data_IF_431123355706
#
_entry.id   IF_431123355706
#
_cell.length_a   1.000
_cell.length_b   1.000
_cell.length_c   1.000
_cell.angle_alpha   90.00
_cell.angle_beta   90.00
_cell.angle_gamma   90.00
#
_symmetry.space_group_name_H-M   'P 1'
#
loop_
_entity.id
_entity.type
_entity.pdbx_description
1 polymer ?
#
# COMPACT_ATOMS: atom_id res chain seq x y z
N UNK A 1 0.50 3.08 -10.00
CA UNK A 1 0.13 4.09 -10.89
C UNK A 1 1.06 4.76 -11.35
N UNK A 2 1.01 5.78 -10.34
CA UNK A 2 2.44 6.86 -10.59
C UNK A 2 4.07 6.60 -9.74
N UNK A 3 4.07 5.44 -9.67
CA UNK A 3 5.67 4.79 -8.76
C UNK A 3 5.34 5.20 -6.98
N UNK A 4 4.63 6.38 -6.95
CA UNK A 4 4.73 7.07 -5.50
C UNK A 4 4.72 5.57 -4.31
N UNK A 5 3.72 5.28 -4.47
CA UNK A 5 3.30 4.13 -3.91
C UNK A 5 4.53 2.71 -3.33
N UNK A 6 4.62 2.95 -4.52
CA UNK A 6 5.96 1.40 -5.10
C UNK A 6 7.18 2.18 -4.20
N UNK A 7 7.56 3.26 -4.28
CA UNK A 7 8.52 4.41 -3.46
C UNK A 7 8.47 3.74 -2.36
N UNK A 8 7.74 4.53 -1.66
CA UNK A 8 6.68 3.97 -0.14
C UNK A 8 6.87 2.39 0.38
N UNK A 9 6.09 1.52 -0.50
CA UNK A 9 6.71 0.10 -0.17
C UNK A 9 8.02 -0.39 -0.20
N UNK A 10 8.82 0.23 -0.42
CA UNK A 10 10.08 -0.21 -0.81
C UNK A 10 11.19 0.60 0.14
N UNK A 11 10.73 1.62 0.64
CA UNK A 11 11.23 2.15 2.17
C UNK A 11 10.70 1.87 3.25
N UNK A 12 9.11 1.10 3.29
CA UNK A 12 8.99 0.24 4.22
C UNK A 12 9.86 -0.86 4.40
N UNK A 13 10.28 -1.72 2.80
CA UNK A 13 10.71 -3.20 3.11
C UNK A 13 11.56 -2.91 3.73
N UNK A 14 12.84 -1.89 4.10
CA UNK A 14 14.12 -1.42 4.06
C UNK A 14 14.41 -1.22 5.76
N UNK A 15 13.43 -0.58 6.02
CA UNK A 15 12.42 -0.30 7.18
C UNK A 15 12.39 -1.80 8.09
N UNK A 16 11.49 -3.22 7.23
CA UNK A 16 10.79 -4.19 8.04
C UNK A 16 12.50 -5.23 7.60
N UNK A 17 13.20 -4.93 7.12
CA UNK A 17 14.46 -5.94 6.72
C UNK A 17 15.32 -6.44 7.84
N UNK A 18 15.47 -5.90 9.27
CA UNK A 18 16.05 -6.37 10.51
C UNK A 18 15.39 -7.47 11.12
N UNK A 19 13.82 -7.35 10.79
CA UNK A 19 12.90 -8.34 11.71
C UNK A 19 12.92 -9.46 10.94
N UNK A 20 13.56 -10.04 9.13
CA UNK A 20 13.03 -10.97 8.69
C UNK A 20 13.17 -11.32 7.21
N UNK A 21 13.04 -12.09 6.57
CA UNK A 21 13.15 -12.08 4.66
C UNK A 21 11.74 -11.18 4.66
N UNK A 22 11.83 -9.91 3.63
CA UNK A 22 11.07 -9.38 2.80
C UNK A 22 10.65 -9.34 1.15
N UNK A 23 9.83 -9.13 0.95
CA UNK A 23 9.27 -9.93 -0.55
C UNK A 23 8.47 -8.76 -0.77
N UNK A 24 8.98 -7.80 -1.49
CA UNK A 24 8.07 -6.66 -2.32
C UNK A 24 7.77 -7.22 -3.86
N UNK A 25 6.19 -6.96 -4.12
CA UNK A 25 5.62 -7.32 -5.04
C UNK A 25 4.59 -6.36 -5.80
N UNK A 26 3.99 -5.82 -6.83
CA UNK A 26 3.03 -5.38 -7.08
C UNK A 26 2.23 -6.50 -6.94
N UNK A 27 0.73 -5.80 -6.57
CA UNK A 27 -0.48 -6.94 -6.87
C UNK A 27 -0.67 -7.84 -7.64
N UNK A 28 -0.47 -7.30 -9.11
CA UNK A 28 -0.71 -7.50 -10.18
C UNK A 28 0.29 -8.69 -10.66
N UNK A 29 1.34 -8.90 -9.93
CA UNK A 29 2.51 -9.95 -10.25
C UNK A 29 2.04 -11.37 -9.54
N UNK A 30 2.13 -12.46 -10.13
CA UNK A 30 2.10 -13.54 -9.80
C UNK A 30 2.79 -13.68 -8.17
N UNK A 31 4.21 -13.37 -7.88
CA UNK A 31 4.39 -13.48 -6.95
C UNK A 31 4.03 -12.79 -5.74
N UNK A 32 3.39 -11.69 -6.01
CA UNK A 32 2.61 -11.19 -4.91
C UNK A 32 1.34 -12.47 -4.59
N UNK A 33 0.93 -12.83 -5.02
CA UNK A 33 0.20 -13.98 -4.29
C UNK A 33 0.94 -15.14 -3.95
N UNK A 34 1.29 -16.00 -4.40
CA UNK A 34 2.19 -16.55 -3.83
C UNK A 34 2.91 -16.43 -2.46
N UNK A 35 3.90 -15.44 -2.48
CA UNK A 35 4.16 -14.85 -0.97
C UNK A 35 3.65 -14.84 -0.22
N UNK A 36 2.14 -13.90 -0.56
CA UNK A 36 1.11 -14.27 0.52
C UNK A 36 1.14 -15.50 1.39
N UNK A 37 0.96 -16.42 0.74
CA UNK A 37 0.75 -17.80 1.36
C UNK A 37 1.58 -18.55 2.53
N UNK A 38 2.31 -17.71 2.31
CA UNK A 38 3.83 -18.65 3.37
C UNK A 38 4.30 -17.17 4.13
N UNK A 39 3.47 -15.75 4.24
CA UNK A 39 4.37 -14.94 4.81
C UNK A 39 3.39 -14.70 6.12
N UNK A 40 3.75 -14.44 7.56
CA UNK A 40 3.75 -14.26 8.66
C UNK A 40 2.67 -13.02 8.64
N UNK A 41 3.30 -11.87 7.62
CA UNK A 41 2.68 -10.30 7.84
C UNK A 41 2.85 -9.97 6.45
N UNK A 42 1.49 -9.28 6.32
CA UNK A 42 1.18 -8.70 5.04
C UNK A 42 1.12 -7.64 5.18
N UNK A 43 1.97 -6.45 4.70
CA UNK A 43 2.16 -5.24 4.43
C UNK A 43 1.59 -4.70 2.92
N UNK A 44 0.48 -4.15 3.06
CA UNK A 44 -0.41 -3.81 2.06
C UNK A 44 -0.64 -2.31 1.76
N UNK A 45 -0.52 -1.62 0.48
CA UNK A 45 -1.33 -0.25 0.73
C UNK A 45 -1.12 -0.02 -1.27
N UNK A 46 -1.87 1.11 -0.90
CA UNK A 46 -2.17 1.31 -2.66
C UNK A 46 -2.39 3.37 -2.28
N UNK A 47 -2.40 3.80 -3.26
CA UNK A 47 -3.16 5.16 -3.60
C UNK A 47 -4.63 5.17 -3.42
N UNK A 48 -4.60 6.58 -2.37
CA UNK A 48 -5.84 6.84 -1.98
C UNK A 48 -6.44 7.71 -3.32
N UNK A 49 -7.79 7.00 -3.26
CA UNK A 49 -8.94 8.24 -4.04
C UNK A 49 -10.41 8.72 -3.73
N UNK A 50 -10.89 9.26 -3.87
CA UNK A 50 -11.87 9.87 -3.37
C UNK A 50 -12.90 8.71 -2.97
N UNK A 51 -12.99 8.39 -1.49
CA UNK A 51 -13.42 7.31 -0.65
C UNK A 51 -13.06 5.76 -0.47
N UNK A 52 -11.62 6.35 -0.85
CA UNK A 52 -10.49 5.12 -0.63
C UNK A 52 -10.24 4.69 -1.35
N UNK A 53 -9.83 3.24 -1.13
CA UNK A 53 -9.17 1.98 -2.27
C UNK A 53 -9.70 2.46 -3.49
N UNK A 54 -8.65 2.79 -4.50
CA UNK A 54 -8.98 2.97 -6.36
C UNK A 54 -10.33 1.50 -6.40
N UNK A 55 -11.03 2.33 -7.67
CA UNK A 55 -11.59 1.39 -8.26
C UNK A 55 -11.44 1.75 -10.26
N UNK A 56 -11.74 0.42 -11.11
CA UNK A 56 -11.35 0.20 -11.98
C UNK A 56 -11.38 1.51 -12.76
N UNK A 57 -12.64 2.13 -12.79
CA UNK A 57 -12.75 3.62 -12.93
C UNK A 57 -11.94 4.34 -13.42
N UNK A 58 -11.15 4.74 -11.94
CA UNK A 58 -10.23 5.75 -11.27
C UNK A 58 -9.07 5.68 -12.10
N UNK A 59 -8.89 4.20 -12.08
CA UNK A 59 -7.35 3.57 -12.60
C UNK A 59 -7.40 4.17 -14.41
N UNK A 60 -8.68 3.49 -14.74
CA UNK A 60 -8.87 4.85 -16.00
C UNK A 60 -8.63 5.51 -16.32
N UNK A 61 -9.05 6.88 -15.60
CA UNK A 61 -8.46 7.99 -15.40
C UNK A 61 -7.40 8.47 -15.49
N UNK A 62 -6.74 7.87 -14.37
CA UNK A 62 -5.42 8.23 -14.69
C UNK A 62 -4.58 7.01 -15.41
N UNK A 63 -4.45 6.49 -16.30
CA UNK A 63 -3.87 6.60 -17.98
C UNK A 63 -4.72 6.86 -18.71
N UNK A 64 -6.02 7.80 -18.53
CA UNK A 64 -6.20 9.52 -19.18
C UNK A 64 -5.50 10.43 -18.88
N UNK A 65 -4.88 10.42 -17.89
CA UNK A 65 -4.01 11.52 -17.59
C UNK A 65 -2.43 11.23 -17.70
N UNK A 66 -1.99 9.98 -17.72
CA UNK A 66 -0.51 9.82 -18.11
C UNK A 66 -0.46 9.98 -19.82
N UNK A 67 -1.33 10.18 -20.57
CA UNK A 67 -1.44 9.92 -21.97
C UNK A 67 -1.39 11.94 -22.04
N UNK A 68 -1.97 12.80 -20.81
CA UNK A 68 -2.30 14.39 -21.02
C UNK A 68 -0.80 14.83 -21.03
N UNK A 69 -0.05 15.01 -21.83
CA UNK A 69 1.33 15.57 -21.58
C UNK A 69 1.58 16.58 -21.66
N UNK A 70 0.61 17.65 -20.74
CA UNK A 70 0.89 18.36 -19.87
C UNK A 70 0.73 18.15 -18.80
N UNK A 71 0.76 17.09 -17.80
CA UNK A 71 0.70 16.85 -16.98
C UNK A 71 1.74 16.08 -15.95
N UNK A 72 3.03 15.77 -17.04
CA UNK A 72 4.21 15.20 -16.91
C UNK A 72 3.95 13.59 -16.18
N UNK A 73 2.68 13.22 -15.87
CA UNK A 73 3.11 11.82 -15.43
C UNK A 73 3.01 10.39 -16.26
N UNK A 74 3.75 9.34 -15.49
CA UNK A 74 3.87 8.21 -16.01
C UNK A 74 3.34 7.17 -15.58
N UNK A 75 2.39 6.30 -16.12
CA UNK A 75 2.37 4.78 -15.90
C UNK A 75 3.40 3.98 -15.27
N UNK A 76 3.47 3.25 -13.97
CA UNK A 76 3.88 2.05 -14.05
C UNK A 76 3.58 1.02 -15.31
N UNK A 77 4.75 0.25 -15.65
CA UNK A 77 4.44 -0.99 -16.81
C UNK A 77 3.31 -1.52 -16.15
N UNK A 78 2.98 -1.98 -15.15
CA UNK A 78 1.54 -2.82 -14.61
C UNK A 78 1.15 -2.63 -14.06
N UNK A 79 0.29 -0.67 -15.02
CA UNK A 79 -1.06 -0.26 -14.82
C UNK A 79 -1.59 -0.47 -16.23
N UNK A 80 -2.64 0.16 -16.73
CA UNK A 80 -4.03 -0.50 -15.25
C UNK A 80 -4.04 -1.92 -15.47
N UNK A 81 -4.72 -2.57 -14.40
CA UNK A 81 -4.22 -3.50 -13.65
C UNK A 81 -5.03 -3.93 -12.68
N UNK A 82 -5.60 -5.25 -12.11
CA UNK A 82 -6.03 -4.90 -11.08
C UNK A 82 -5.87 -4.19 -9.71
N UNK A 83 -6.54 -3.65 -9.11
CA UNK A 83 -6.13 -2.50 -7.72
C UNK A 83 -6.35 -3.84 -6.47
N UNK A 84 -5.68 -3.21 -5.52
CA UNK A 84 -5.85 -3.72 -4.08
C UNK A 84 -6.87 -4.44 -3.67
N UNK A 85 -8.31 -3.43 -3.88
CA UNK A 85 -9.67 -3.69 -3.37
C UNK A 85 -9.77 -5.16 -3.81
N UNK A 86 -9.65 -5.34 -5.62
CA UNK A 86 -9.99 -6.71 -5.91
C UNK A 86 -9.25 -7.63 -5.59
N UNK A 87 -7.24 -7.59 -5.53
CA UNK A 87 -7.00 -8.32 -5.27
C UNK A 87 -7.23 -9.06 -3.51
N UNK A 88 -7.73 -8.15 -2.65
CA UNK A 88 -7.79 -8.78 -1.69
C UNK A 88 -8.93 -9.29 -1.53
N UNK A 89 -9.94 -9.28 -2.25
CA UNK A 89 -11.37 -10.35 -2.48
C UNK A 89 -10.45 -11.71 -3.04
N UNK A 90 -10.08 -11.45 -3.69
CA UNK A 90 -9.14 -12.83 -4.89
C UNK A 90 -8.43 -13.47 -3.90
N UNK A 91 -7.86 -13.19 -2.70
CA UNK A 91 -6.75 -14.11 -1.94
C UNK A 91 -8.05 -14.81 -1.11
N UNK A 92 -7.06 -16.40 -1.47
CA UNK A 92 -7.70 -17.52 -1.02
C UNK A 92 -7.18 -17.51 0.35
N UNK A 93 -6.22 -17.21 1.25
CA UNK A 93 -6.13 -16.83 2.43
C UNK A 93 -5.31 -16.03 2.87
N UNK A 94 -5.27 -15.02 3.97
CA UNK A 94 -4.52 -13.81 4.24
C UNK A 94 -3.86 -14.05 5.28
N UNK A 95 -2.87 -14.02 5.39
CA UNK A 95 -1.60 -13.78 6.63
C UNK A 95 -2.19 -13.43 8.18
N UNK A 96 -1.51 -14.00 8.87
CA UNK A 96 -2.06 -13.81 10.16
C UNK A 96 -2.20 -12.17 10.99
N UNK A 97 -0.98 -11.95 10.19
CA UNK A 97 -1.22 -10.47 10.49
C UNK A 97 -0.93 -9.75 9.46
N UNK A 98 -1.01 -8.35 9.49
CA UNK A 98 -1.27 -7.20 8.52
C UNK A 98 -0.71 -5.85 9.25
N UNK A 99 -0.37 -4.96 8.15
CA UNK A 99 -0.15 -3.27 8.01
C UNK A 99 -0.55 -3.02 7.15
N UNK A 100 -1.53 -2.12 7.01
CA UNK A 100 -2.03 -1.02 5.57
C UNK A 100 -0.86 0.39 5.45
N UNK A 101 -1.00 0.66 4.46
CA UNK A 101 -1.15 2.05 4.28
C UNK A 101 -1.09 2.41 3.04
N UNK A 102 -1.11 3.89 2.75
CA UNK A 102 -1.68 4.98 1.01
C UNK A 102 -0.78 5.92 0.97
N UNK A 103 -0.62 6.38 -0.24
CA UNK A 103 0.01 7.24 -1.11
C UNK A 103 -1.59 8.32 -1.22
N UNK A 104 -1.39 9.65 -0.32
CA UNK A 104 -2.44 10.53 -0.45
C UNK A 104 -1.89 12.08 -0.88
N UNK A 105 -2.69 13.10 -1.54
CA UNK A 105 -2.47 14.32 -1.92
C UNK A 105 -2.89 14.70 -0.29
N UNK A 106 -2.20 15.84 0.56
CA UNK A 106 -2.59 16.44 1.66
C UNK A 106 -3.75 16.61 1.73
N UNK A 107 -4.67 17.15 1.05
CA UNK A 107 -5.87 17.88 1.09
C UNK A 107 -6.80 16.91 1.06
N UNK A 108 -6.80 15.34 0.27
CA UNK A 108 -7.83 14.75 0.94
C UNK A 108 -8.57 13.86 2.07
N UNK A 109 -8.04 13.79 3.15
CA UNK A 109 -8.41 13.40 4.49
C UNK A 109 -9.84 13.61 4.64
N UNK A 110 -9.74 15.16 4.84
CA UNK A 110 -11.06 16.30 5.25
C UNK A 110 -12.30 15.36 5.12
N UNK A 111 -12.87 15.03 3.38
CA UNK A 111 -13.65 14.40 2.81
C UNK A 111 -14.11 12.97 2.69
N UNK A 112 -13.14 12.09 2.68
CA UNK A 112 -13.82 10.71 2.66
C UNK A 112 -12.75 9.51 2.79
N UNK A 113 -12.35 9.48 3.82
CA UNK A 113 -11.00 9.06 4.78
C UNK A 113 -9.89 7.95 3.74
N UNK A 114 -9.11 7.38 4.65
CA UNK A 114 -7.89 7.10 3.65
C UNK A 114 -8.16 5.56 3.31
N UNK A 115 -7.13 5.79 1.94
CA UNK A 115 -7.34 4.00 1.58
C UNK A 115 -6.52 2.93 2.99
N UNK A 116 -5.76 3.43 3.39
CA UNK A 116 -5.00 2.55 4.47
C UNK A 116 -6.15 2.20 5.32
N UNK A 117 -7.27 2.95 6.04
CA UNK A 117 -8.08 2.54 6.77
C UNK A 117 -8.66 1.19 6.13
N UNK A 118 -9.17 1.75 5.08
CA UNK A 118 -10.28 0.48 4.04
C UNK A 118 -9.14 -0.90 3.76
N UNK A 119 -7.90 -0.60 3.49
CA UNK A 119 -7.18 -1.72 3.35
C UNK A 119 -7.32 -2.47 4.49
N UNK A 120 -6.91 -1.87 5.94
CA UNK A 120 -6.72 -2.37 7.26
C UNK A 120 -8.05 -3.60 7.36
N UNK A 121 -9.20 -2.50 7.24
CA UNK A 121 -10.89 -3.32 7.35
C UNK A 121 -10.80 -4.38 6.72
N UNK A 122 -10.56 -4.31 5.49
CA UNK A 122 -10.67 -5.24 4.72
C UNK A 122 -9.79 -6.86 4.65
N UNK A 123 -8.47 -6.34 5.13
CA UNK A 123 -7.95 -7.53 5.86
C UNK A 123 -8.45 -7.96 7.09
N UNK A 124 -8.65 -7.43 7.84
CA UNK A 124 -9.23 -7.92 9.51
C UNK A 124 -10.83 -8.55 9.22
N UNK A 125 -11.67 -8.22 8.79
CA UNK A 125 -12.81 -8.95 8.10
C UNK A 125 -12.53 -10.16 8.01
N UNK A 126 -11.62 -10.43 7.16
CA UNK A 126 -10.72 -11.81 6.71
C UNK A 126 -10.14 -12.44 7.61
N UNK A 127 -10.03 -11.86 8.86
CA UNK A 127 -9.24 -13.25 9.62
C UNK A 127 -7.95 -12.60 9.86
N UNK A 128 -7.09 -11.59 9.35
CA UNK A 128 -6.16 -11.23 9.48
C UNK A 128 -6.09 -10.07 11.03
N UNK A 129 -5.37 -10.00 11.81
CA UNK A 129 -4.81 -9.30 12.60
C UNK A 129 -4.20 -7.91 12.44
N UNK A 130 -4.42 -6.53 12.93
CA UNK A 130 -3.53 -5.31 12.35
C UNK A 130 -2.59 -5.21 13.68
N UNK A 131 -1.29 -4.92 13.17
CA UNK A 131 0.29 -5.54 14.10
C UNK A 131 -0.13 -3.55 14.77
N UNK A 132 -0.45 -2.52 13.88
CA UNK A 132 -0.06 -1.15 14.11
C UNK A 132 -1.56 -0.36 13.33
N UNK A 133 -1.64 0.62 13.51
CA UNK A 133 -2.65 1.81 13.01
C UNK A 133 -2.01 1.99 11.49
N UNK A 134 -2.96 1.82 10.34
CA UNK A 134 -2.69 2.57 9.30
C UNK A 134 -1.93 3.40 8.75
N UNK A 135 -0.89 3.80 8.10
CA UNK A 135 -0.50 5.13 8.01
C UNK A 135 -0.43 5.60 6.62
N UNK A 136 -0.55 7.27 6.00
CA UNK A 136 -0.85 7.62 5.20
C UNK A 136 0.56 8.14 5.18
N UNK A 137 1.14 8.24 3.24
CA UNK A 137 2.08 9.11 3.49
C UNK A 137 1.89 10.15 2.08
N UNK A 138 2.17 11.35 2.16
CA UNK A 138 1.83 12.36 1.24
C UNK A 138 2.40 12.24 -0.07
N UNK A 139 1.52 13.25 -0.85
CA UNK A 139 1.77 13.31 -2.07
C UNK A 139 1.62 14.77 -2.80
N UNK A 140 2.63 15.51 -3.01
CA UNK A 140 2.29 16.50 -3.31
C UNK A 140 1.13 16.86 -4.58
N UNK A 141 0.98 18.05 -5.42
CA UNK A 141 -0.13 18.74 -6.22
C UNK A 141 0.92 18.08 -7.63
N UNK A 142 1.96 18.46 -7.59
CA UNK A 142 2.80 17.91 -8.43
C UNK A 142 3.19 16.20 -8.51
N UNK A 143 2.55 15.71 -7.60
CA UNK A 143 2.63 14.00 -7.87
C UNK A 143 3.93 13.34 -7.57
N UNK A 144 4.52 13.82 -6.77
CA UNK A 144 6.14 13.49 -6.03
C UNK A 144 5.68 13.40 -4.74
N UNK A 145 6.50 12.20 -4.03
CA UNK A 145 6.39 12.44 -2.59
C UNK A 145 7.13 13.81 -1.65
N UNK A 146 6.15 14.13 -0.43
CA UNK A 146 6.72 15.33 -0.34
C UNK A 146 7.81 14.65 1.06
N UNK A 147 8.72 15.71 1.16
CA UNK A 147 10.20 15.48 1.91
C UNK A 147 9.85 15.10 2.84
N UNK A 148 10.81 13.74 3.33
CA UNK A 148 10.91 12.99 4.28
C UNK A 148 10.02 11.76 4.43
N UNK A 149 8.68 11.92 3.20
CA UNK A 149 7.89 10.78 3.30
C UNK A 149 8.57 8.94 3.48
N UNK A 150 10.03 9.33 2.53
CA UNK A 150 10.71 7.95 2.44
C UNK A 150 11.17 7.89 4.04
N UNK A 151 11.59 8.66 4.68
CA UNK A 151 12.65 8.64 5.77
C UNK A 151 11.62 7.89 7.00
N UNK A 152 10.02 8.31 6.32
CA UNK A 152 9.18 8.41 7.25
C UNK A 152 8.80 6.88 7.31
N UNK A 153 8.64 6.31 5.94
CA UNK A 153 8.15 4.48 5.61
C UNK A 153 9.48 4.01 5.89
N UNK A 154 10.31 4.21 5.94
CA UNK A 154 11.28 3.80 6.92
C UNK A 154 11.26 3.65 8.31
N UNK A 155 10.69 4.12 8.99
CA UNK A 155 11.08 4.60 10.63
C UNK A 155 9.89 3.56 10.71
N UNK A 156 8.73 4.04 10.11
CA UNK A 156 7.23 3.37 9.95
C UNK A 156 7.30 1.37 9.67
N UNK A 157 7.69 1.50 8.48
CA UNK A 157 8.31 0.13 8.81
C UNK A 157 9.42 -0.74 9.88
N UNK A 158 9.81 -0.14 10.47
CA UNK A 158 10.77 -0.55 11.34
C UNK A 158 9.80 -0.98 12.73
N UNK A 159 8.72 0.20 12.88
CA UNK A 159 7.84 0.01 13.63
C UNK A 159 6.66 -0.98 13.40
N UNK A 160 6.40 -1.40 12.11
CA UNK A 160 5.99 -2.80 12.04
C UNK A 160 6.13 -3.98 12.35
N UNK A 161 7.61 -4.14 12.59
CA UNK A 161 8.42 -4.94 12.72
C UNK A 161 8.48 -5.11 14.01
N UNK A 162 8.92 -3.95 14.38
CA UNK A 162 8.87 -4.23 16.59
C UNK A 162 7.49 -4.72 16.90
N UNK A 163 6.29 -4.08 15.87
CA UNK A 163 5.16 -4.75 16.69
C UNK A 163 4.53 -5.98 16.43
N UNK A 164 5.57 -6.67 15.27
CA UNK A 164 4.79 -7.80 14.94
C UNK A 164 5.85 -8.52 15.60
N UNK A 165 6.77 -9.06 16.75
CA UNK A 165 7.25 -9.66 17.16
C UNK A 165 6.81 -9.87 19.10
N UNK A 166 5.69 -8.97 18.88
CA UNK A 166 5.07 -9.22 20.23
C UNK A 166 4.01 -10.12 19.78
N UNK A 167 3.56 -11.07 18.83
CA UNK A 167 2.65 -11.41 18.01
C UNK A 167 3.32 -12.67 17.79
N UNK A 168 4.47 -12.52 17.60
CA UNK A 168 5.16 -14.04 17.22
C UNK A 168 5.80 -14.73 18.62
N UNK A 169 5.93 -14.03 19.85
CA UNK A 169 6.30 -14.30 21.28
C UNK A 169 5.29 -15.37 22.46
N UNK A 170 4.28 -15.02 21.79
CA UNK A 170 3.08 -15.60 22.19
C UNK A 170 2.08 -16.96 21.85
#
# INVERSE_FOLDING_TARGET
MFGNTRRIALAIAEGLAPFGPVVTANVNDKLAREATRSADLLVLGGPTHVHGMTRPSSREEATAWANDNSRNLTLEPSAPGTGVREWIKDLALVPALCAAFDTRMDMVQILSGAASGHIGHALTKRGSRAVISPESFLVSKDYTLDDGELARARSWGASVGKAMEQFIHH
#
